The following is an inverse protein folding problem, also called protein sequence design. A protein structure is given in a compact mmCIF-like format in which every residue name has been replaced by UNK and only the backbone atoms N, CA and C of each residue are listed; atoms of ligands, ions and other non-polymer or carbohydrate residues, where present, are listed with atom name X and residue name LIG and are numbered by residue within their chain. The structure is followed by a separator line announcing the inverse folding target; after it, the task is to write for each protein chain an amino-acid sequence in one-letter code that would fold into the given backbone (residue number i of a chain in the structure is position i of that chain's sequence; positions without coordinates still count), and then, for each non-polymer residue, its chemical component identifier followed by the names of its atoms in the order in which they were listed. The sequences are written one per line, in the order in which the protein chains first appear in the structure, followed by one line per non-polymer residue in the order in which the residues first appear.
data_IF_241111571958
#
_entry.id   IF_241111571958
#
_cell.length_a   1.000
_cell.length_b   1.000
_cell.length_c   1.000
_cell.angle_alpha   90.00
_cell.angle_beta   90.00
_cell.angle_gamma   90.00
#
_symmetry.space_group_name_H-M   'P 1'
#
loop_
_entity.id
_entity.type
_entity.pdbx_description
1 polymer ?
#
# COMPACT_ATOMS: atom_id res chain seq x y z
N UNK A 1 5.62 -15.21 9.89
CA UNK A 1 6.88 -15.66 10.41
C UNK A 1 6.89 -16.88 9.53
N UNK A 2 6.22 -17.63 9.22
CA UNK A 2 5.79 -18.58 8.64
C UNK A 2 6.96 -18.65 6.99
N UNK A 3 6.73 -17.83 6.91
CA UNK A 3 6.96 -17.44 5.06
C UNK A 3 8.84 -17.81 5.43
N UNK A 4 8.92 -16.94 6.39
CA UNK A 4 10.82 -17.57 6.58
C UNK A 4 11.34 -18.32 7.29
N UNK A 5 10.68 -18.95 7.99
CA UNK A 5 10.59 -20.80 8.42
C UNK A 5 10.70 -21.62 7.06
N UNK A 6 10.31 -21.31 6.20
CA UNK A 6 9.80 -22.37 4.89
C UNK A 6 10.85 -21.66 4.04
N UNK A 7 11.54 -20.74 4.22
CA UNK A 7 12.24 -20.14 3.17
C UNK A 7 13.44 -20.23 3.49
N UNK A 8 13.87 -20.91 4.86
CA UNK A 8 15.50 -20.73 5.80
C UNK A 8 16.31 -20.71 4.73
N UNK A 9 16.25 -21.93 3.83
CA UNK A 9 17.67 -21.88 2.80
C UNK A 9 18.00 -20.88 1.94
N UNK A 10 16.73 -19.82 1.58
CA UNK A 10 16.60 -18.95 1.08
C UNK A 10 17.09 -17.39 1.59
N UNK A 11 17.33 -17.53 2.86
CA UNK A 11 17.88 -16.33 3.71
C UNK A 11 18.96 -15.77 3.57
N UNK A 12 19.54 -16.74 3.32
CA UNK A 12 21.04 -16.88 3.48
C UNK A 12 21.68 -16.03 2.16
N UNK A 13 20.63 -15.99 0.77
CA UNK A 13 21.28 -15.37 -0.51
C UNK A 13 20.39 -13.81 0.10
N UNK A 14 20.20 -13.69 0.89
CA UNK A 14 18.87 -12.42 1.41
C UNK A 14 19.81 -11.20 2.11
N UNK A 15 21.25 -12.20 2.54
CA UNK A 15 21.91 -11.54 3.75
C UNK A 15 21.22 -11.72 5.17
N UNK A 16 20.45 -12.39 5.37
CA UNK A 16 20.34 -13.02 6.61
C UNK A 16 20.41 -14.29 7.10
N UNK A 17 21.57 -13.83 8.31
CA UNK A 17 22.27 -15.43 8.68
C UNK A 17 21.32 -16.59 9.22
N UNK A 18 22.12 -17.44 9.17
CA UNK A 18 21.47 -19.31 9.50
C UNK A 18 20.76 -19.24 10.53
N UNK A 19 20.86 -18.06 11.74
CA UNK A 19 19.78 -18.36 13.25
C UNK A 19 18.36 -17.95 12.86
N UNK A 20 17.36 -18.63 13.58
CA UNK A 20 16.34 -18.28 13.22
C UNK A 20 16.55 -16.71 13.88
N UNK A 21 15.38 -16.32 13.09
CA UNK A 21 14.96 -14.52 13.70
C UNK A 21 13.91 -14.72 14.78
N UNK A 22 14.33 -14.18 16.11
CA UNK A 22 13.11 -14.22 17.05
C UNK A 22 12.21 -13.34 16.88
N UNK A 23 10.85 -14.10 16.92
CA UNK A 23 9.67 -13.23 16.52
C UNK A 23 9.73 -11.56 17.29
N UNK A 24 10.61 -11.09 18.20
CA UNK A 24 10.94 -10.05 19.49
C UNK A 24 11.54 -8.87 19.03
N UNK A 25 13.01 -9.94 17.76
CA UNK A 25 13.77 -9.37 16.40
C UNK A 25 13.33 -8.43 15.46
N UNK A 26 12.39 -9.29 15.24
CA UNK A 26 10.94 -9.11 13.98
C UNK A 26 10.09 -7.76 14.24
N UNK A 27 9.69 -7.59 15.49
CA UNK A 27 8.56 -6.54 16.20
C UNK A 27 9.43 -5.53 16.43
N UNK A 28 10.24 -5.70 16.86
CA UNK A 28 11.43 -4.46 17.77
C UNK A 28 11.97 -3.57 16.54
N UNK A 29 12.63 -4.54 14.95
CA UNK A 29 13.18 -3.84 14.01
C UNK A 29 11.79 -3.43 13.29
N UNK A 30 10.37 -3.20 12.95
CA UNK A 30 9.46 -2.90 12.57
C UNK A 30 9.04 -1.67 12.87
N UNK A 31 9.23 -1.80 14.96
CA UNK A 31 8.60 -0.91 15.85
C UNK A 31 9.80 0.64 15.54
N UNK A 32 10.56 0.28 15.43
CA UNK A 32 12.34 1.37 14.93
C UNK A 32 12.48 1.71 13.60
N UNK A 33 12.20 1.04 12.60
CA UNK A 33 12.27 1.19 11.38
C UNK A 33 11.34 2.65 10.74
N UNK A 34 11.81 3.67 9.99
CA UNK A 34 11.46 4.37 9.83
C UNK A 34 9.91 4.00 8.44
N UNK A 35 8.98 4.01 8.96
CA UNK A 35 8.05 3.66 7.93
C UNK A 35 8.27 4.12 6.14
N UNK A 36 9.02 5.22 6.14
CA UNK A 36 9.22 5.92 4.90
C UNK A 36 10.23 5.24 3.94
N UNK A 37 11.01 4.68 4.59
CA UNK A 37 11.88 3.15 3.76
C UNK A 37 10.79 2.45 2.96
N UNK A 38 9.66 1.76 3.68
CA UNK A 38 8.71 0.48 2.67
C UNK A 38 8.05 1.58 2.24
N UNK A 39 7.59 2.94 2.27
CA UNK A 39 6.67 3.70 1.46
C UNK A 39 7.73 4.03 0.04
N UNK A 40 8.70 4.68 0.03
CA UNK A 40 9.28 4.77 -1.27
C UNK A 40 9.95 3.69 -1.83
N UNK A 41 9.91 2.62 -1.34
CA UNK A 41 10.06 1.43 -2.32
C UNK A 41 8.87 0.81 -2.74
N UNK A 42 7.48 1.16 -1.89
CA UNK A 42 6.52 0.95 -2.57
C UNK A 42 6.22 2.23 -4.12
N UNK A 43 6.35 3.13 -3.69
CA UNK A 43 6.25 4.15 -4.95
C UNK A 43 7.42 3.82 -6.33
N UNK A 44 8.72 3.20 -5.62
CA UNK A 44 9.65 3.17 -6.60
C UNK A 44 9.19 1.73 -7.45
N UNK A 45 8.77 0.70 -7.07
CA UNK A 45 8.19 -0.27 -7.74
C UNK A 45 7.13 -0.30 -8.24
N UNK A 46 6.09 0.42 -7.51
CA UNK A 46 4.64 1.36 -8.79
C UNK A 46 4.92 1.60 -10.20
N UNK A 47 6.14 2.82 -9.57
CA UNK A 47 6.73 3.09 -11.29
C UNK A 47 6.84 2.57 -12.32
N UNK A 48 7.66 1.59 -11.45
CA UNK A 48 8.70 0.91 -12.76
C UNK A 48 7.52 -0.23 -12.83
N UNK A 49 6.45 -1.09 -12.39
CA UNK A 49 5.61 -1.80 -12.96
C UNK A 49 4.85 -0.94 -13.93
N UNK A 50 4.45 0.39 -13.66
CA UNK A 50 3.64 1.59 -14.80
C UNK A 50 4.61 1.47 -15.85
N UNK A 51 5.76 1.90 -15.91
CA UNK A 51 6.14 1.94 -16.93
C UNK A 51 6.33 0.67 -17.90
N UNK A 52 6.60 -0.33 -17.14
CA UNK A 52 6.52 -1.91 -18.24
C UNK A 52 5.33 -2.26 -18.25
N UNK A 53 4.13 -1.78 -17.91
CA UNK A 53 3.00 -2.93 -18.10
C UNK A 53 2.11 -1.90 -18.85
N UNK A 54 2.31 -0.54 -19.71
CA UNK A 54 1.80 0.00 -20.90
C UNK A 54 0.82 -1.09 -21.25
N UNK A 55 -0.10 -1.41 -21.54
CA UNK A 55 -1.11 -1.98 -22.13
C UNK A 55 -2.50 -1.35 -22.07
N UNK A 56 -3.06 -1.43 -23.73
CA UNK A 56 -4.37 -0.52 -24.07
C UNK A 56 -5.44 -1.46 -23.89
N UNK A 57 -5.98 -1.78 -22.66
CA UNK A 57 -6.58 -2.58 -22.43
C UNK A 57 -8.28 -2.27 -23.21
N UNK A 58 -8.62 -0.99 -22.83
CA UNK A 58 -9.74 -0.58 -23.05
C UNK A 58 -9.79 0.52 -24.23
N UNK A 59 -9.77 0.13 -25.42
CA UNK A 59 -9.36 0.73 -26.33
C UNK A 59 -9.94 2.36 -26.35
N UNK A 60 -9.83 3.29 -25.33
CA UNK A 60 -10.16 4.68 -24.86
C UNK A 60 -8.99 5.21 -25.09
N UNK A 61 -8.20 6.29 -25.62
CA UNK A 61 -7.19 6.80 -25.30
C UNK A 61 -7.51 8.04 -24.26
N UNK A 62 -6.31 7.82 -23.67
CA UNK A 62 -5.83 8.76 -22.88
C UNK A 62 -5.72 7.66 -21.10
N UNK A 63 -5.23 7.96 -20.08
CA UNK A 63 -4.83 7.05 -18.83
C UNK A 63 -5.93 7.18 -18.26
N UNK A 64 -6.28 6.07 -17.62
CA UNK A 64 -7.72 5.76 -16.70
C UNK A 64 -7.68 5.16 -15.34
N UNK A 65 -7.35 5.84 -14.54
CA UNK A 65 -7.29 5.74 -13.11
C UNK A 65 -8.72 5.50 -12.54
N UNK A 66 -8.77 4.30 -11.78
CA UNK A 66 -9.69 4.22 -10.66
C UNK A 66 -9.35 4.40 -9.06
N UNK A 67 -10.41 4.91 -8.48
CA UNK A 67 -9.53 5.33 -7.13
C UNK A 67 -10.99 4.38 -5.98
N UNK A 68 -10.11 4.15 -4.97
CA UNK A 68 -11.18 3.57 -4.22
C UNK A 68 -10.17 3.26 -2.91
N UNK A 69 -10.86 3.39 -1.99
CA UNK A 69 -10.60 3.52 -0.45
C UNK A 69 -11.00 1.90 0.61
N UNK A 70 -10.15 1.59 1.52
CA UNK A 70 -10.27 0.53 2.24
C UNK A 70 -10.22 0.88 3.42
N UNK A 71 -11.24 0.37 4.27
CA UNK A 71 -10.77 0.79 5.67
C UNK A 71 -10.55 -0.74 6.17
N UNK A 72 -9.04 -0.15 7.28
CA UNK A 72 -8.61 -0.88 8.07
C UNK A 72 -8.54 -0.96 9.38
N UNK A 73 -9.67 -1.35 10.01
CA UNK A 73 -9.81 -1.31 11.37
C UNK A 73 -8.65 -1.78 12.56
N UNK A 74 -8.34 -0.99 13.35
CA UNK A 74 -7.44 -1.61 14.21
C UNK A 74 -7.55 -1.83 15.39
N UNK A 75 -7.95 -3.39 15.85
CA UNK A 75 -8.59 -4.44 16.89
C UNK A 75 -7.64 -3.69 17.70
N UNK A 76 -7.23 -2.76 18.64
CA UNK A 76 -6.52 -2.76 20.55
C UNK A 76 -7.45 -3.96 20.79
N UNK A 77 -7.07 -4.19 22.00
CA UNK A 77 -7.66 -5.04 22.83
C UNK A 77 -8.60 -4.32 23.80
N UNK A 78 -7.88 -3.25 24.60
CA UNK A 78 -8.23 -2.26 24.91
C UNK A 78 -9.48 -0.82 24.43
N UNK A 79 -9.54 -1.04 22.98
CA UNK A 79 -10.53 -0.06 22.38
C UNK A 79 -12.05 -0.35 22.66
N UNK A 80 -12.15 -1.71 23.03
CA UNK A 80 -13.59 -2.13 22.84
C UNK A 80 -14.79 -1.56 23.70
N UNK A 81 -13.88 -0.34 24.70
CA UNK A 81 -14.73 0.21 24.95
C UNK A 81 -15.37 2.18 24.37
N UNK A 82 -14.55 2.21 23.31
CA UNK A 82 -14.94 3.50 22.25
C UNK A 82 -15.63 2.85 21.26
N UNK A 83 -16.66 3.80 21.28
CA UNK A 83 -17.80 4.23 19.89
C UNK A 83 -16.88 4.34 18.84
N UNK A 84 -15.83 4.64 18.66
CA UNK A 84 -15.12 5.30 17.27
C UNK A 84 -14.81 4.32 16.83
N UNK A 85 -14.83 4.45 15.81
CA UNK A 85 -14.05 3.49 14.55
C UNK A 85 -12.81 3.68 14.40
N UNK A 86 -11.74 3.51 15.07
CA UNK A 86 -10.67 3.47 15.34
C UNK A 86 -10.22 2.68 14.22
N UNK A 87 -9.66 3.26 13.19
CA UNK A 87 -8.80 2.80 12.19
C UNK A 87 -8.31 3.24 11.12
N UNK A 88 -7.41 2.86 10.20
CA UNK A 88 -6.79 3.93 9.05
C UNK A 88 -7.83 3.39 8.21
N UNK A 89 -7.95 4.03 6.58
CA UNK A 89 -8.30 4.16 5.75
C UNK A 89 -7.05 4.40 4.50
N UNK A 90 -7.05 3.11 4.04
CA UNK A 90 -5.86 3.71 2.52
C UNK A 90 -6.22 3.75 1.28
N UNK A 91 -6.08 4.62 0.21
CA UNK A 91 -6.61 5.22 -0.16
C UNK A 91 -6.09 4.99 -1.52
N UNK A 92 -6.04 4.33 -2.92
CA UNK A 92 -5.89 3.97 -4.10
C UNK A 92 -6.14 3.95 -4.70
N UNK A 93 -5.25 5.22 -5.74
CA UNK A 93 -5.70 5.43 -7.35
C UNK A 93 -4.72 4.29 -7.98
N UNK A 94 -5.57 3.19 -9.27
CA UNK A 94 -4.89 2.47 -9.39
C UNK A 94 -5.34 2.49 -11.02
N UNK A 95 -4.10 2.26 -11.45
CA UNK A 95 -3.75 2.28 -13.12
C UNK A 95 -4.48 1.21 -13.47
N UNK A 96 -5.59 1.53 -14.54
CA UNK A 96 -6.77 0.39 -14.84
C UNK A 96 -5.28 -0.01 -16.36
N UNK A 97 -5.05 0.07 -16.99
CA UNK A 97 -4.36 -0.21 -18.12
C UNK A 97 -3.10 -0.47 -17.63
N UNK A 98 -1.75 0.06 -16.93
CA UNK A 98 -1.04 -0.81 -16.04
C UNK A 98 -1.27 -2.13 -15.02
N UNK A 99 -2.45 -2.32 -14.82
CA UNK A 99 -2.75 -3.30 -13.39
C UNK A 99 -1.97 -2.96 -12.25
N UNK A 100 -1.76 -1.57 -11.81
CA UNK A 100 -1.16 -1.60 -10.56
C UNK A 100 -1.69 -0.50 -9.91
N UNK A 101 -1.21 -0.12 -9.04
CA UNK A 101 -1.34 1.02 -7.96
C UNK A 101 -0.81 2.14 -8.50
N UNK A 102 -1.15 3.62 -9.00
CA UNK A 102 0.34 4.53 -9.34
C UNK A 102 -0.05 5.35 -8.30
N UNK A 103 -1.10 5.26 -7.31
CA UNK A 103 -0.74 6.39 -5.82
C UNK A 103 -0.99 5.48 -4.59
N UNK A 104 -0.78 5.92 -3.38
CA UNK A 104 -1.45 5.26 -2.64
C UNK A 104 -0.99 5.78 -1.54
N UNK A 105 -2.16 6.56 -0.31
CA UNK A 105 -2.47 7.37 0.95
C UNK A 105 -3.07 7.00 1.92
N UNK A 106 -2.83 7.11 2.96
CA UNK A 106 -3.46 6.35 4.65
C UNK A 106 -3.75 7.42 4.73
N UNK A 107 -5.38 7.59 5.48
CA UNK A 107 -5.46 8.39 6.17
C UNK A 107 -6.50 8.31 7.58
N UNK A 108 -6.97 8.29 8.88
CA UNK A 108 -7.67 7.92 9.58
C UNK A 108 -8.98 8.02 9.28
N UNK A 109 -9.40 7.00 9.85
CA UNK A 109 -10.86 5.85 9.49
C UNK A 109 -11.83 7.70 9.58
N UNK A 110 -11.56 8.51 10.36
CA UNK A 110 -13.11 9.31 10.19
C UNK A 110 -12.64 10.43 9.20
N UNK A 111 -11.89 10.49 8.59
CA UNK A 111 -11.54 11.12 7.25
C UNK A 111 -12.80 10.29 6.13
N UNK A 112 -13.14 11.62 5.40
CA UNK A 112 -14.31 11.36 4.48
C UNK A 112 -13.21 10.93 3.13
N UNK A 113 -13.99 10.46 2.11
CA UNK A 113 -12.81 9.97 0.95
C UNK A 113 -12.52 11.43 -0.22
N UNK A 114 -13.59 12.33 0.11
CA UNK A 114 -13.47 13.63 -0.53
C UNK A 114 -12.32 14.00 -0.37
N UNK A 115 -11.77 13.39 1.02
CA UNK A 115 -10.32 14.69 1.49
C UNK A 115 -9.18 14.22 0.77
N UNK A 116 -9.15 12.63 0.50
CA UNK A 116 -8.23 11.89 -0.20
C UNK A 116 -8.38 12.56 -2.13
N UNK A 117 -8.95 12.76 -2.54
CA UNK A 117 -9.42 13.49 -3.65
C UNK A 117 -8.62 14.49 -3.87
N UNK A 118 -8.72 15.13 -3.06
CA UNK A 118 -7.68 16.55 -3.49
C UNK A 118 -6.06 16.46 -2.98
N UNK A 119 -5.95 14.98 -2.70
CA UNK A 119 -4.34 14.97 -2.72
C UNK A 119 -4.04 14.38 -4.26
N UNK A 120 -4.90 13.72 -4.73
CA UNK A 120 -4.60 13.63 -6.28
C UNK A 120 -3.75 14.76 -7.81
N UNK A 121 -3.18 14.28 -7.84
CA UNK A 121 -2.35 15.43 -8.82
C UNK A 121 -3.10 14.93 -10.92
N UNK A 122 -4.12 15.57 -10.78
CA UNK A 122 -4.71 15.76 -12.05
C UNK A 122 -3.97 16.12 -13.02
N UNK A 123 -4.26 14.41 -14.08
CA UNK A 123 -3.29 14.93 -15.45
C UNK A 123 -4.19 15.41 -16.46
N UNK A 124 -3.91 15.74 -17.57
CA UNK A 124 -4.53 16.51 -18.49
C UNK A 124 -4.88 14.74 -19.70
N UNK A 125 -6.04 15.09 -20.29
CA UNK A 125 -6.36 13.87 -20.95
C UNK A 125 -6.64 12.65 -20.25
N UNK A 126 -6.76 12.76 -18.96
CA UNK A 126 -6.43 11.46 -18.01
C UNK A 126 -7.92 11.38 -17.54
N UNK A 127 -8.93 9.78 -17.41
CA UNK A 127 -10.44 9.77 -17.23
C UNK A 127 -10.23 8.87 -15.74
N UNK A 128 -10.90 9.35 -14.48
CA UNK A 128 -10.58 9.13 -12.93
C UNK A 128 -12.03 8.70 -12.75
N UNK A 129 -12.38 7.48 -12.42
CA UNK A 129 -13.40 6.76 -11.94
C UNK A 129 -13.46 7.28 -10.20
N UNK A 130 -14.52 7.21 -9.95
CA UNK A 130 -14.47 7.09 -8.07
C UNK A 130 -15.68 6.27 -7.90
N UNK A 131 -15.83 5.67 -7.02
CA UNK A 131 -16.76 4.97 -6.18
C UNK A 131 -17.53 5.34 -5.42
#
# INVERSE_FOLDING_TARGET
MVALEDHHSKCKFLGIGSKPIAKTTLASANQNRDYRIFENFAFYMMKEACEKRSTNLLDIPGKKYAFDSTTIPLSFPWARFRKRKDGVKGHVLYDIEAQVPAFYTVTTASNHESTAIYLIHYEPNTYYIFN
#
